data_IF_778513625024
#
_entry.id   IF_778513625024
#
_cell.length_a   1.000
_cell.length_b   1.000
_cell.length_c   1.000
_cell.angle_alpha   90.00
_cell.angle_beta   90.00
_cell.angle_gamma   90.00
#
_symmetry.space_group_name_H-M   'P 1'
#
loop_
_entity.id
_entity.type
_entity.pdbx_description
1 polymer ?
#
# COMPACT_ATOMS: atom_id res chain seq x y z
N UNK A 1 9.85 -6.69 18.97
CA UNK A 1 10.67 -7.55 18.00
C UNK A 1 11.97 -6.74 17.82
N UNK A 2 13.33 -7.40 17.14
CA UNK A 2 14.27 -7.20 16.57
C UNK A 2 14.19 -6.31 15.79
N UNK A 3 15.41 -4.74 15.85
CA UNK A 3 15.31 -4.23 14.65
C UNK A 3 15.47 -4.71 13.12
N UNK A 4 16.31 -6.02 13.47
CA UNK A 4 16.81 -6.77 12.27
C UNK A 4 14.79 -6.99 11.53
N UNK A 5 14.26 -7.60 12.50
CA UNK A 5 13.01 -7.89 12.36
C UNK A 5 11.88 -7.24 11.76
N UNK A 6 12.29 -5.74 11.66
CA UNK A 6 11.21 -4.97 12.19
C UNK A 6 11.66 -4.10 10.31
N UNK A 7 13.25 -4.02 10.07
CA UNK A 7 13.49 -4.06 8.81
C UNK A 7 13.18 -4.81 7.12
N UNK A 8 13.31 -6.47 8.09
CA UNK A 8 12.43 -7.22 7.39
C UNK A 8 11.11 -6.96 6.56
N UNK A 9 10.66 -7.18 7.90
CA UNK A 9 8.86 -6.54 7.52
C UNK A 9 8.88 -5.51 7.12
N UNK A 10 9.69 -4.14 7.45
CA UNK A 10 9.28 -2.84 6.17
C UNK A 10 9.42 -3.61 4.46
N UNK A 11 10.60 -4.06 4.10
CA UNK A 11 10.92 -5.00 2.81
C UNK A 11 9.77 -5.30 2.64
N UNK A 12 9.16 -6.02 3.37
CA UNK A 12 7.93 -7.45 3.01
C UNK A 12 6.85 -6.12 2.85
N UNK A 13 6.37 -5.02 3.72
CA UNK A 13 5.63 -4.65 3.16
C UNK A 13 5.91 -3.20 2.12
N UNK A 14 6.69 -3.11 1.68
CA UNK A 14 7.17 -2.20 0.69
C UNK A 14 7.55 -3.17 -0.54
N UNK A 15 7.46 -4.21 -0.61
CA UNK A 15 7.34 -5.28 -2.03
C UNK A 15 5.80 -5.21 -2.20
N UNK A 16 5.07 -5.67 -0.85
CA UNK A 16 3.22 -5.21 -1.21
C UNK A 16 3.04 -4.38 -1.42
N UNK A 17 3.44 -2.97 -1.17
CA UNK A 17 2.87 -1.81 -1.23
C UNK A 17 3.23 -1.47 -3.05
N UNK A 18 4.02 -1.84 -3.57
CA UNK A 18 4.52 -1.44 -5.01
C UNK A 18 3.46 -2.74 -5.89
N UNK A 19 3.19 -3.60 -5.76
CA UNK A 19 2.22 -4.28 -6.56
C UNK A 19 0.88 -4.09 -5.98
N UNK A 20 0.19 -2.90 -5.40
CA UNK A 20 -0.94 -2.76 -4.62
C UNK A 20 -2.00 -2.65 -6.64
N UNK A 21 -1.48 -1.65 -7.62
CA UNK A 21 -1.95 -1.51 -8.55
C UNK A 21 -2.24 -3.05 -9.75
N UNK A 22 -0.71 -3.70 -9.59
CA UNK A 22 -0.65 -5.27 -10.58
C UNK A 22 -1.66 -6.61 -9.70
N UNK A 23 -1.23 -6.59 -8.60
CA UNK A 23 -2.08 -7.79 -7.99
C UNK A 23 -3.26 -7.42 -7.39
N UNK A 24 -3.57 -6.16 -7.11
CA UNK A 24 -5.07 -5.90 -6.63
C UNK A 24 -5.83 -6.70 -5.70
N UNK A 25 -7.05 -6.11 -5.66
CA UNK A 25 -7.60 -6.91 -4.46
C UNK A 25 -9.14 -7.08 -5.48
N UNK A 26 -10.29 -7.67 -4.89
CA UNK A 26 -11.68 -7.64 -5.81
C UNK A 26 -12.55 -6.68 -5.38
N UNK A 27 -12.20 -5.80 -7.08
CA UNK A 27 -13.11 -4.48 -7.08
C UNK A 27 -14.35 -4.72 -8.29
N UNK A 28 -15.38 -4.30 -7.86
CA UNK A 28 -16.45 -4.29 -8.37
C UNK A 28 -16.64 -3.09 -9.44
N UNK A 29 -17.23 -2.58 -10.59
CA UNK A 29 -17.61 -1.70 -11.15
C UNK A 29 -19.09 -1.49 -11.74
N UNK A 30 -19.24 -0.57 -11.23
CA UNK A 30 -20.80 -0.59 -12.20
C UNK A 30 -22.10 -1.72 -11.53
N UNK A 31 -23.78 -1.74 -11.78
CA UNK A 31 -24.43 -2.07 -11.12
C UNK A 31 -24.63 -3.68 -11.23
N UNK A 32 -23.96 -4.20 -12.29
CA UNK A 32 -23.72 -5.46 -12.81
C UNK A 32 -22.45 -6.19 -11.74
N UNK A 33 -21.63 -5.60 -11.04
CA UNK A 33 -20.36 -5.59 -9.94
C UNK A 33 -19.71 -6.68 -11.20
N UNK A 34 -19.08 -5.85 -12.51
CA UNK A 34 -18.51 -6.45 -13.39
C UNK A 34 -16.74 -6.63 -12.52
N UNK A 35 -15.63 -7.72 -11.58
CA UNK A 35 -14.66 -7.87 -11.12
C UNK A 35 -13.74 -7.05 -12.25
N UNK A 36 -12.69 -6.61 -11.93
CA UNK A 36 -11.65 -5.44 -12.46
C UNK A 36 -11.00 -5.22 -11.51
N UNK A 37 -9.71 -6.61 -11.20
CA UNK A 37 -8.92 -6.84 -9.58
C UNK A 37 -7.52 -5.87 -9.96
N UNK A 38 -7.34 -5.39 -11.04
CA UNK A 38 -6.07 -4.38 -11.21
C UNK A 38 -5.99 -3.61 -11.97
N UNK A 39 -4.95 -2.96 -12.26
CA UNK A 39 -4.76 -1.55 -13.59
C UNK A 39 -4.55 -2.34 -14.74
N UNK A 40 -3.93 -3.36 -15.06
CA UNK A 40 -4.04 -4.26 -16.38
C UNK A 40 -4.97 -4.68 -16.80
N UNK A 41 -6.12 -5.12 -15.92
CA UNK A 41 -7.27 -5.99 -15.99
C UNK A 41 -8.48 -4.73 -16.48
N UNK A 42 -8.27 -3.60 -16.06
CA UNK A 42 -8.85 -2.40 -16.22
C UNK A 42 -8.52 -2.05 -17.99
N UNK A 43 -7.43 -1.93 -18.31
CA UNK A 43 -6.82 -1.57 -19.26
C UNK A 43 -7.23 -2.15 -20.76
N UNK A 44 -7.30 -3.84 -20.31
CA UNK A 44 -7.43 -4.83 -20.86
C UNK A 44 -9.44 -4.85 -21.30
N UNK A 45 -10.14 -3.96 -20.38
CA UNK A 45 -11.67 -4.09 -20.64
C UNK A 45 -11.71 -3.09 -22.39
N UNK A 46 -13.03 -3.99 -23.06
CA UNK A 46 -12.78 -3.23 -24.32
C UNK A 46 -13.33 -1.87 -23.79
N UNK A 47 -13.24 -0.86 -24.94
CA UNK A 47 -13.89 0.20 -25.20
C UNK A 47 -15.58 0.39 -25.04
N UNK A 48 -16.20 -0.66 -24.93
CA UNK A 48 -17.35 -0.74 -24.87
C UNK A 48 -17.77 -0.87 -23.51
N UNK A 49 -16.90 -1.18 -22.64
CA UNK A 49 -17.26 -1.66 -21.05
C UNK A 49 -17.32 0.18 -20.54
N UNK A 50 -18.32 0.07 -20.46
CA UNK A 50 -19.07 1.29 -19.71
C UNK A 50 -18.42 2.12 -18.57
N UNK A 51 -17.93 1.03 -17.35
CA UNK A 51 -17.20 1.32 -16.58
C UNK A 51 -15.30 1.29 -16.96
N UNK A 52 -15.05 1.42 -17.70
CA UNK A 52 -13.71 1.11 -18.30
C UNK A 52 -12.48 2.84 -17.46
N UNK A 53 -13.05 3.39 -17.75
CA UNK A 53 -12.53 4.70 -17.38
C UNK A 53 -12.68 4.97 -15.92
N UNK A 54 -13.55 4.66 -15.40
CA UNK A 54 -13.70 4.70 -13.79
C UNK A 54 -13.25 3.56 -13.10
N UNK A 55 -13.10 2.38 -13.74
CA UNK A 55 -12.50 1.23 -13.37
C UNK A 55 -10.10 1.57 -13.30
N UNK A 56 -9.78 2.24 -14.42
CA UNK A 56 -8.61 2.89 -15.18
C UNK A 56 -8.16 3.55 -13.69
N UNK A 57 -9.05 4.82 -13.74
CA UNK A 57 -8.68 6.21 -12.79
C UNK A 57 -8.23 5.21 -10.99
N UNK A 58 -9.28 4.77 -10.94
CA UNK A 58 -9.56 3.61 -9.58
C UNK A 58 -8.37 3.57 -9.42
N UNK A 59 -7.75 2.31 -10.37
CA UNK A 59 -6.20 1.67 -10.30
C UNK A 59 -4.71 2.70 -10.50
N UNK A 60 -5.06 3.55 -11.02
CA UNK A 60 -4.17 4.27 -11.50
C UNK A 60 -4.04 4.90 -9.48
N UNK A 61 -4.53 5.71 -9.10
CA UNK A 61 -5.07 6.03 -7.55
C UNK A 61 -4.21 5.11 -6.92
N UNK A 62 -4.94 3.86 -7.45
CA UNK A 62 -4.43 2.97 -6.03
C UNK A 62 -2.50 2.44 -6.45
N UNK A 63 -2.15 3.07 -7.75
CA UNK A 63 -0.74 2.86 -8.17
C UNK A 63 -0.03 3.95 -7.59
N UNK A 64 -0.63 5.09 -7.42
CA UNK A 64 0.32 6.27 -6.79
C UNK A 64 0.31 6.24 -5.13
N UNK A 65 -0.97 5.95 -5.08
CA UNK A 65 -1.43 5.43 -3.08
C UNK A 65 0.40 4.88 -2.69
N UNK A 66 0.33 3.40 -3.22
CA UNK A 66 1.25 2.42 -3.19
C UNK A 66 2.69 3.14 -3.62
N UNK A 67 2.80 3.74 -4.50
CA UNK A 67 3.99 4.50 -4.66
C UNK A 67 4.55 5.36 -3.69
N UNK A 68 3.56 6.42 -2.95
CA UNK A 68 3.65 6.75 -2.32
C UNK A 68 3.88 6.15 -0.63
N UNK A 69 3.09 5.16 -0.60
CA UNK A 69 3.96 4.18 0.63
C UNK A 69 4.64 3.60 0.23
N UNK A 70 5.17 3.03 -0.64
CA UNK A 70 6.26 2.81 -0.71
C UNK A 70 7.48 3.40 -0.36
N UNK A 71 7.72 5.18 -0.79
CA UNK A 71 8.38 6.04 -0.62
C UNK A 71 8.78 6.18 0.93
N UNK A 72 7.28 6.48 1.85
CA UNK A 72 7.70 6.34 3.34
C UNK A 72 8.34 5.15 4.21
N UNK A 73 8.08 4.06 3.20
CA UNK A 73 8.90 2.54 3.86
C UNK A 73 10.07 2.68 3.61
N UNK A 74 10.35 3.65 2.66
CA UNK A 74 11.89 3.38 2.26
C UNK A 74 12.68 4.65 3.18
N UNK A 75 12.12 5.58 3.48
CA UNK A 75 12.21 6.11 4.64
C UNK A 75 11.95 6.00 5.69
N UNK A 76 11.10 5.30 6.48
CA UNK A 76 11.05 4.27 7.82
C UNK A 76 12.73 3.18 7.57
N UNK A 77 12.63 2.59 6.81
CA UNK A 77 13.95 1.80 6.50
C UNK A 77 15.38 2.19 7.16
N UNK A 78 15.47 3.35 6.05
CA UNK A 78 16.64 4.65 6.41
C UNK A 78 16.86 4.98 7.69
N UNK A 79 15.47 5.74 8.23
CA UNK A 79 15.94 6.28 9.06
C UNK A 79 16.37 5.61 10.59
N UNK A 80 15.47 4.32 10.47
CA UNK A 80 15.74 3.26 11.44
C UNK A 80 17.08 2.29 11.53
N UNK A 81 17.90 2.03 10.06
CA UNK A 81 18.97 2.10 10.34
C UNK A 81 19.26 2.77 10.53
N UNK A 82 19.68 3.76 10.47
CA UNK A 82 20.03 5.57 11.11
C UNK A 82 20.41 5.73 12.55
N UNK A 83 19.29 4.71 13.22
CA UNK A 83 18.62 5.36 14.77
C UNK A 83 17.80 6.13 14.78
N UNK A 84 17.47 7.02 14.02
CA UNK A 84 16.29 7.66 13.92
C UNK A 84 15.01 7.41 14.28
N UNK A 85 14.65 6.79 15.69
CA UNK A 85 13.57 5.83 15.66
C UNK A 85 12.24 6.66 15.26
N UNK A 86 12.42 8.67 16.20
CA UNK A 86 11.15 9.17 15.70
C UNK A 86 10.24 9.40 14.09
N UNK A 87 11.37 9.46 13.61
CA UNK A 87 11.28 9.56 11.90
C UNK A 87 10.81 8.32 11.26
N UNK A 88 11.62 7.17 12.08
CA UNK A 88 10.89 5.86 11.22
C UNK A 88 9.38 5.68 11.39
N UNK A 89 9.22 6.23 12.85
CA UNK A 89 7.63 6.34 13.08
C UNK A 89 6.58 6.76 12.41
N UNK A 90 6.98 7.95 12.46
CA UNK A 90 6.16 8.82 11.83
C UNK A 90 6.41 8.24 10.50
N UNK A 91 7.05 8.28 9.88
CA UNK A 91 7.35 7.78 8.02
C UNK A 91 5.91 5.94 8.30
N UNK A 92 6.32 5.40 8.96
CA UNK A 92 5.39 4.07 9.06
C UNK A 92 3.89 4.25 9.39
N UNK A 93 3.86 5.88 10.33
CA UNK A 93 2.44 6.05 10.94
C UNK A 93 1.79 6.34 9.10
N UNK A 94 2.69 7.93 8.57
CA UNK A 94 1.79 8.20 7.29
C UNK A 94 1.88 6.35 6.26
N UNK A 95 2.25 5.91 6.25
CA UNK A 95 2.12 4.41 5.52
C UNK A 95 1.14 3.59 5.42
N UNK A 96 0.91 3.79 6.63
CA UNK A 96 -0.52 3.13 7.90
C UNK A 96 -1.90 4.05 7.46
N UNK A 97 -1.45 5.40 7.54
CA UNK A 97 -2.48 6.26 6.83
C UNK A 97 -2.68 6.14 5.49
N UNK A 98 -2.14 5.60 4.48
CA UNK A 98 -2.03 5.20 3.11
C UNK A 98 -3.04 3.99 3.10
N UNK A 99 -2.56 2.77 3.38
CA UNK A 99 -3.17 1.77 3.41
C UNK A 99 -4.69 2.20 4.90
N UNK A 100 -4.99 2.51 4.88
CA UNK A 100 -6.04 3.32 5.70
C UNK A 100 -7.63 3.65 4.43
N UNK A 101 -6.85 3.97 3.35
CA UNK A 101 -7.85 4.63 2.65
C UNK A 101 -7.78 3.32 1.66
N UNK A 102 -7.51 2.14 1.45
CA UNK A 102 -7.65 0.88 0.53
C UNK A 102 -8.14 -0.18 1.79
N UNK A 103 -7.58 0.11 2.35
CA UNK A 103 -8.21 -1.46 3.84
C UNK A 103 -8.31 -0.73 5.28
N UNK A 104 -9.23 -0.05 5.75
CA UNK A 104 -9.31 0.48 6.55
C UNK A 104 -8.86 -0.43 7.95
N UNK A 105 -8.42 -1.76 7.82
CA UNK A 105 -7.50 -2.01 9.21
C UNK A 105 -6.25 -1.59 9.18
N UNK A 106 -5.68 -1.49 8.14
CA UNK A 106 -4.39 -1.10 7.71
C UNK A 106 -3.50 -2.75 8.23
N UNK A 107 -3.56 -3.70 7.74
CA UNK A 107 -3.33 -5.29 8.42
C UNK A 107 -1.52 -5.41 8.08
N UNK A 108 -1.09 -4.47 7.64
CA UNK A 108 0.43 -4.21 7.29
C UNK A 108 0.80 -3.20 8.04
N UNK A 109 0.84 -2.52 7.63
CA UNK A 109 1.65 -1.18 7.96
C UNK A 109 1.21 -0.38 9.66
N UNK A 110 -0.42 -1.11 9.98
CA UNK A 110 -0.62 -1.25 11.34
C UNK A 110 -0.01 -1.49 12.60
N UNK A 111 0.32 -3.15 11.93
CA UNK A 111 1.23 -4.48 12.92
C UNK A 111 2.42 -3.50 12.88
N UNK A 112 3.32 -2.68 11.97
CA UNK A 112 4.06 -2.30 11.98
C UNK A 112 4.51 -1.27 12.72
N UNK A 113 3.56 -0.51 12.74
CA UNK A 113 3.12 0.93 14.08
C UNK A 113 3.34 0.33 15.55
N UNK A 114 2.51 -0.69 15.53
CA UNK A 114 2.56 -0.66 17.05
C UNK A 114 3.65 -1.70 17.09
N UNK A 115 4.40 -2.52 15.97
CA UNK A 115 5.70 -3.33 16.62
C UNK A 115 6.99 -1.79 16.70
N UNK A 116 6.71 -1.33 16.19
CA UNK A 116 8.02 -0.18 16.09
C UNK A 116 7.51 0.44 17.08
N UNK A 117 6.51 0.96 17.99
CA UNK A 117 5.71 1.42 19.60
C UNK A 117 6.64 0.73 20.90
N UNK A 118 6.94 -0.75 20.45
CA UNK A 118 7.74 -1.41 21.68
C UNK A 118 9.07 -1.70 21.51
N UNK A 119 9.56 -1.11 20.69
CA UNK A 119 10.97 -0.89 20.22
C UNK A 119 11.21 0.20 21.33
N UNK A 120 11.88 0.13 22.47
CA UNK A 120 12.22 1.35 23.57
C UNK A 120 13.72 0.90 23.31
#
# INVERSE_FOLDING_TARGET
>A
MSKEQIISQLDQAIDAASKWADTGWTMKFGPYNDEVNSLQAAREKPETFVYRLEAIAYWEDIQEQGAETVAQGQKAKEALQNGNMMLARQAVHHAMFLEKKVNDKAPTWGKLFTAMSELN
#
